data_IF_088194546279
#
_entry.id   IF_088194546279
#
_cell.length_a   1.000
_cell.length_b   1.000
_cell.length_c   1.000
_cell.angle_alpha   90.00
_cell.angle_beta   90.00
_cell.angle_gamma   90.00
#
_symmetry.space_group_name_H-M   'P 1'
#
loop_
_entity.id
_entity.type
_entity.pdbx_description
1 polymer ?
#
# COMPACT_ATOMS: atom_id res chain seq x y z
N UNK A 1 2.11 2.31 -34.05
CA UNK A 1 1.02 1.79 -34.49
C UNK A 1 0.15 3.28 -35.43
N UNK A 2 -0.14 3.09 -36.61
CA UNK A 2 -0.32 4.00 -37.70
C UNK A 2 -2.42 4.21 -36.91
N UNK A 3 -2.58 5.30 -37.49
CA UNK A 3 -4.18 5.68 -37.06
C UNK A 3 -4.90 4.56 -38.32
N UNK A 4 -4.57 4.41 -39.11
CA UNK A 4 -4.92 3.17 -40.30
C UNK A 4 -5.18 1.85 -39.49
N UNK A 5 -4.16 1.45 -38.62
CA UNK A 5 -4.33 0.13 -38.49
C UNK A 5 -5.34 -0.06 -37.00
N UNK A 6 -5.42 0.91 -36.30
CA UNK A 6 -6.72 1.14 -35.12
C UNK A 6 -7.93 1.32 -35.83
N UNK A 7 -7.65 1.62 -37.14
CA UNK A 7 -9.32 1.92 -38.21
C UNK A 7 -9.60 0.73 -38.59
N UNK A 8 -9.09 -0.10 -38.75
CA UNK A 8 -8.68 -1.34 -39.50
C UNK A 8 -9.47 -2.88 -38.32
N UNK A 9 -8.55 -2.47 -37.22
CA UNK A 9 -8.97 -3.24 -36.18
C UNK A 9 -10.38 -2.42 -35.48
N UNK A 10 -11.16 -1.58 -35.33
CA UNK A 10 -12.27 -1.36 -35.02
C UNK A 10 -13.34 -1.37 -36.53
N UNK A 11 -12.99 -1.47 -37.50
CA UNK A 11 -13.85 -2.22 -38.35
C UNK A 11 -13.94 -3.20 -38.59
N UNK A 12 -12.95 -4.45 -37.90
CA UNK A 12 -13.18 -5.61 -37.76
C UNK A 12 -13.96 -6.23 -36.52
N UNK A 13 -13.51 -5.38 -35.60
CA UNK A 13 -14.18 -5.84 -34.57
C UNK A 13 -15.64 -4.96 -34.06
N UNK A 14 -16.17 -4.09 -35.02
CA UNK A 14 -17.36 -3.74 -35.36
C UNK A 14 -18.18 -4.70 -36.33
N UNK A 15 -17.70 -5.29 -37.60
CA UNK A 15 -17.87 -6.31 -38.35
C UNK A 15 -18.54 -7.23 -37.18
N UNK A 16 -17.69 -7.86 -36.25
CA UNK A 16 -17.38 -9.30 -35.90
C UNK A 16 -18.67 -8.84 -34.45
N UNK A 17 -18.71 -7.49 -33.78
CA UNK A 17 -19.72 -7.44 -32.97
C UNK A 17 -21.39 -7.10 -33.47
N UNK A 18 -21.43 -5.87 -34.92
CA UNK A 18 -22.94 -6.37 -35.72
C UNK A 18 -23.17 -7.72 -36.12
N UNK A 19 -21.97 -8.68 -36.13
CA UNK A 19 -22.28 -10.52 -36.86
C UNK A 19 -23.05 -10.83 -35.88
N UNK A 20 -22.33 -10.37 -34.32
CA UNK A 20 -22.51 -11.88 -33.72
C UNK A 20 -24.17 -10.87 -32.76
N UNK A 21 -23.97 -9.47 -32.86
CA UNK A 21 -25.33 -9.06 -32.48
C UNK A 21 -26.63 -9.36 -33.23
N UNK A 22 -26.45 -9.60 -34.44
CA UNK A 22 -28.05 -10.06 -35.17
C UNK A 22 -28.05 -11.68 -34.51
N UNK A 23 -27.44 -12.22 -34.27
CA UNK A 23 -27.40 -13.72 -33.44
C UNK A 23 -27.88 -13.76 -32.12
N UNK A 24 -28.00 -12.01 -31.10
CA UNK A 24 -28.54 -11.72 -30.13
C UNK A 24 -29.62 -12.12 -29.90
N UNK A 25 -30.32 -11.02 -30.62
CA UNK A 25 -31.96 -11.00 -31.12
C UNK A 25 -32.49 -12.41 -31.13
N UNK A 26 -31.37 -13.73 -30.92
CA UNK A 26 -32.42 -15.12 -30.98
C UNK A 26 -32.11 -15.67 -30.18
N UNK A 27 -31.34 -15.49 -29.05
CA UNK A 27 -31.12 -16.50 -28.38
C UNK A 27 -32.27 -16.51 -27.35
N UNK A 28 -33.46 -17.26 -27.83
CA UNK A 28 -34.72 -17.85 -27.01
C UNK A 28 -33.86 -18.96 -26.11
N UNK A 29 -33.83 -19.17 -24.74
CA UNK A 29 -32.80 -20.62 -24.39
C UNK A 29 -33.08 -21.85 -25.05
N UNK A 30 -32.04 -22.20 -25.39
CA UNK A 30 -32.42 -23.02 -26.18
C UNK A 30 -32.01 -24.71 -25.30
N UNK A 31 -33.39 -25.29 -24.65
CA UNK A 31 -33.45 -26.56 -24.09
C UNK A 31 -32.93 -27.00 -25.60
N UNK A 32 -31.72 -28.04 -25.06
CA UNK A 32 -30.85 -28.70 -25.75
C UNK A 32 -30.39 -28.10 -27.34
N UNK A 33 -29.23 -27.15 -27.23
CA UNK A 33 -28.39 -27.24 -27.77
C UNK A 33 -26.96 -26.21 -28.49
N UNK A 34 -25.97 -27.60 -28.54
CA UNK A 34 -24.66 -26.88 -27.54
C UNK A 34 -23.90 -25.67 -28.69
N UNK A 35 -24.18 -24.82 -28.01
CA UNK A 35 -23.24 -23.61 -28.45
C UNK A 35 -21.59 -23.95 -28.54
N UNK A 36 -20.86 -24.33 -29.27
CA UNK A 36 -19.24 -24.58 -29.19
C UNK A 36 -18.83 -24.05 -27.96
N UNK A 37 -18.18 -24.66 -26.61
CA UNK A 37 -17.35 -23.60 -26.05
C UNK A 37 -16.37 -22.61 -26.27
N UNK A 38 -15.48 -23.03 -27.64
CA UNK A 38 -14.97 -22.19 -28.62
C UNK A 38 -15.43 -21.08 -28.78
N UNK A 39 -16.73 -20.92 -29.30
CA UNK A 39 -18.00 -20.23 -30.13
C UNK A 39 -18.01 -18.57 -28.78
N UNK A 40 -18.32 -19.37 -27.27
CA UNK A 40 -18.39 -18.61 -26.17
C UNK A 40 -16.74 -17.65 -26.00
N UNK A 41 -16.03 -18.74 -25.99
CA UNK A 41 -14.68 -18.38 -25.93
C UNK A 41 -14.20 -17.10 -26.71
N UNK A 42 -14.47 -17.27 -28.35
CA UNK A 42 -14.05 -15.94 -29.11
C UNK A 42 -14.51 -15.03 -28.61
N UNK A 43 -16.07 -15.27 -28.49
CA UNK A 43 -16.99 -13.99 -28.36
C UNK A 43 -16.51 -13.11 -27.20
N UNK A 44 -16.21 -13.54 -25.90
CA UNK A 44 -16.18 -13.34 -24.40
C UNK A 44 -14.36 -12.75 -24.94
N UNK A 45 -13.38 -13.41 -25.24
CA UNK A 45 -11.97 -12.57 -25.74
C UNK A 45 -12.28 -11.35 -27.06
N UNK A 46 -12.99 -11.18 -27.66
CA UNK A 46 -13.10 -9.93 -28.68
C UNK A 46 -13.69 -8.65 -28.06
N UNK A 47 -14.93 -9.54 -27.25
CA UNK A 47 -15.58 -8.51 -26.54
C UNK A 47 -14.51 -7.55 -25.68
N UNK A 48 -13.96 -8.06 -24.63
CA UNK A 48 -12.90 -7.94 -23.64
C UNK A 48 -12.00 -7.28 -24.56
N UNK A 49 -11.48 -7.53 -25.56
CA UNK A 49 -10.57 -6.41 -25.84
C UNK A 49 -10.41 -5.66 -26.81
N UNK A 50 -11.59 -5.44 -27.53
CA UNK A 50 -12.74 -4.25 -27.92
C UNK A 50 -12.96 -3.18 -26.63
N UNK A 51 -13.40 -4.00 -25.61
CA UNK A 51 -13.75 -3.01 -24.19
C UNK A 51 -12.52 -2.67 -23.84
N UNK A 52 -11.45 -3.26 -23.53
CA UNK A 52 -9.87 -2.25 -23.21
C UNK A 52 -9.68 -1.29 -24.17
N UNK A 53 -9.54 -1.55 -25.52
CA UNK A 53 -9.18 -0.58 -26.47
C UNK A 53 -10.31 0.52 -25.94
N UNK A 54 -11.51 0.45 -26.17
CA UNK A 54 -12.45 1.45 -25.66
C UNK A 54 -12.11 2.30 -24.40
N UNK A 55 -12.02 1.63 -23.58
CA UNK A 55 -11.28 2.25 -22.00
C UNK A 55 -10.09 3.17 -21.98
N UNK A 56 -9.33 2.63 -22.90
CA UNK A 56 -8.40 3.31 -22.79
C UNK A 56 -8.01 4.66 -23.88
N UNK A 57 -9.26 4.73 -24.83
CA UNK A 57 -8.98 5.58 -25.82
C UNK A 57 -10.63 7.03 -24.69
N UNK A 58 -11.03 6.72 -23.63
CA UNK A 58 -11.60 7.51 -22.72
C UNK A 58 -11.42 8.77 -22.06
N UNK A 59 -11.29 10.10 -22.56
CA UNK A 59 -10.45 11.47 -21.82
C UNK A 59 -9.88 11.90 -23.47
N UNK A 60 -9.99 11.27 -24.40
CA UNK A 60 -8.67 11.83 -25.12
C UNK A 60 -9.61 13.19 -26.11
N UNK A 61 -11.23 12.76 -26.17
CA UNK A 61 -12.02 13.30 -26.89
C UNK A 61 -13.35 13.77 -26.03
N UNK A 62 -14.02 14.73 -25.60
CA UNK A 62 -15.17 15.09 -25.12
C UNK A 62 -16.07 14.69 -26.04
N UNK A 63 -16.23 14.99 -27.10
CA UNK A 63 -17.36 14.32 -27.70
C UNK A 63 -17.79 13.47 -28.35
N UNK A 64 -15.95 12.96 -28.28
CA UNK A 64 -16.05 10.89 -28.46
C UNK A 64 -16.51 10.34 -27.26
N UNK A 65 -16.10 10.49 -25.82
CA UNK A 65 -16.36 10.20 -24.44
C UNK A 65 -17.73 9.55 -24.69
N UNK A 66 -19.41 10.47 -24.91
CA UNK A 66 -20.08 9.71 -24.59
C UNK A 66 -20.32 8.85 -25.79
N UNK A 67 -20.47 8.77 -27.14
CA UNK A 67 -20.34 7.75 -27.90
C UNK A 67 -19.79 6.54 -27.33
N UNK A 68 -18.52 6.40 -26.70
CA UNK A 68 -17.93 5.46 -26.14
C UNK A 68 -18.40 4.90 -25.04
N UNK A 69 -18.29 5.48 -24.06
CA UNK A 69 -19.67 5.19 -23.05
C UNK A 69 -20.93 4.14 -22.90
N UNK A 70 -21.87 5.05 -23.93
CA UNK A 70 -22.53 4.14 -24.76
C UNK A 70 -22.06 2.57 -24.94
N UNK A 71 -21.37 2.53 -26.05
CA UNK A 71 -20.53 1.25 -26.60
C UNK A 71 -20.25 0.72 -25.42
N UNK A 72 -19.35 0.86 -24.18
CA UNK A 72 -18.99 0.07 -22.92
C UNK A 72 -19.96 -0.34 -22.19
N UNK A 73 -21.05 0.38 -22.10
CA UNK A 73 -22.55 0.04 -21.43
C UNK A 73 -23.23 -1.29 -22.51
N UNK A 74 -23.01 -1.17 -23.17
CA UNK A 74 -23.82 -2.03 -24.41
C UNK A 74 -22.56 -3.52 -24.31
N UNK A 75 -21.79 -3.46 -24.64
CA UNK A 75 -20.39 -4.04 -24.28
C UNK A 75 -20.64 -4.55 -22.98
N UNK A 76 -20.68 -4.30 -21.50
CA UNK A 76 -20.75 -4.78 -20.35
C UNK A 76 -22.29 -5.53 -20.24
N UNK A 77 -23.18 -4.99 -20.85
CA UNK A 77 -24.91 -5.51 -20.77
C UNK A 77 -24.63 -7.01 -21.46
N UNK A 78 -23.70 -7.35 -22.02
CA UNK A 78 -24.02 -8.53 -22.79
C UNK A 78 -23.11 -9.38 -22.20
N UNK A 79 -21.53 -8.57 -21.67
CA UNK A 79 -20.78 -9.46 -21.17
C UNK A 79 -20.64 -9.82 -20.07
N UNK A 80 -21.88 -9.30 -19.09
CA UNK A 80 -21.44 -9.95 -17.54
C UNK A 80 -22.67 -11.23 -17.55
N UNK A 81 -23.77 -11.13 -18.36
CA UNK A 81 -24.62 -12.37 -18.66
C UNK A 81 -23.48 -13.59 -19.21
N UNK A 82 -23.04 -13.45 -20.27
CA UNK A 82 -22.23 -14.51 -21.07
C UNK A 82 -21.39 -14.75 -19.96
N UNK A 83 -20.58 -14.12 -19.28
CA UNK A 83 -19.61 -14.72 -18.57
C UNK A 83 -20.07 -15.58 -17.42
N UNK A 84 -21.69 -15.36 -16.76
CA UNK A 84 -22.10 -16.06 -15.87
C UNK A 84 -22.71 -17.37 -16.31
N UNK A 85 -23.00 -17.18 -17.52
CA UNK A 85 -23.49 -18.58 -18.45
C UNK A 85 -22.34 -19.54 -18.60
N UNK A 86 -21.32 -18.80 -18.92
CA UNK A 86 -19.70 -19.73 -18.96
C UNK A 86 -19.22 -20.48 -17.81
N UNK A 87 -19.70 -19.38 -16.38
CA UNK A 87 -19.56 -20.16 -15.77
C UNK A 87 -19.92 -21.45 -14.50
N UNK A 88 -21.65 -21.41 -15.28
CA UNK A 88 -22.41 -22.32 -14.72
C UNK A 88 -22.42 -23.45 -15.14
N UNK A 89 -22.04 -23.36 -16.82
CA UNK A 89 -21.36 -24.45 -18.09
C UNK A 89 -20.08 -24.94 -17.88
N UNK A 90 -18.76 -24.35 -17.17
CA UNK A 90 -18.14 -25.12 -17.05
C UNK A 90 -17.36 -25.28 -15.30
N UNK A 91 -18.35 -24.71 -14.59
CA UNK A 91 -17.73 -24.98 -12.90
C UNK A 91 -18.29 -26.05 -12.06
N UNK A 92 -19.62 -26.92 -13.23
CA UNK A 92 -20.57 -28.21 -12.36
C UNK A 92 -20.02 -29.29 -12.46
N UNK A 93 -18.79 -29.48 -12.66
CA UNK A 93 -17.82 -30.36 -13.06
C UNK A 93 -17.05 -31.00 -11.31
N UNK A 94 -17.15 -31.63 -10.69
CA UNK A 94 -16.97 -31.58 -9.25
C UNK A 94 -15.71 -31.89 -8.96
N UNK A 95 -15.03 -32.47 -10.30
CA UNK A 95 -13.70 -33.52 -10.18
C UNK A 95 -12.34 -32.30 -10.88
N UNK A 96 -12.48 -31.25 -11.47
CA UNK A 96 -11.40 -30.91 -12.21
C UNK A 96 -10.62 -30.09 -11.49
N UNK A 97 -9.24 -30.30 -11.34
CA UNK A 97 -8.05 -29.54 -10.28
C UNK A 97 -8.02 -28.44 -10.98
N UNK A 98 -7.64 -27.43 -9.89
CA UNK A 98 -7.79 -25.90 -9.51
C UNK A 98 -6.68 -25.30 -10.53
N UNK A 99 -5.99 -25.76 -11.55
CA UNK A 99 -5.05 -25.57 -12.26
C UNK A 99 -5.23 -25.45 -13.81
N UNK A 100 -6.59 -25.05 -14.29
CA UNK A 100 -6.83 -24.63 -15.52
C UNK A 100 -6.60 -23.60 -16.06
N UNK A 101 -6.03 -22.81 -17.18
CA UNK A 101 -5.91 -21.41 -17.87
C UNK A 101 -7.22 -20.81 -17.82
N UNK A 102 -8.25 -21.74 -18.07
CA UNK A 102 -9.73 -20.94 -18.13
C UNK A 102 -9.99 -20.17 -16.78
N UNK A 103 -9.22 -20.22 -15.93
CA UNK A 103 -9.96 -19.75 -14.25
C UNK A 103 -8.75 -18.30 -14.59
N UNK A 104 -7.39 -17.95 -14.95
CA UNK A 104 -7.00 -16.84 -15.49
C UNK A 104 -7.70 -16.03 -16.20
N UNK A 105 -8.27 -16.72 -17.42
CA UNK A 105 -8.99 -15.90 -18.65
C UNK A 105 -10.47 -15.66 -17.76
N UNK A 106 -11.21 -16.02 -17.11
CA UNK A 106 -12.23 -15.73 -16.41
C UNK A 106 -11.87 -14.91 -15.65
N UNK A 107 -11.24 -14.61 -14.44
CA UNK A 107 -10.72 -13.56 -14.40
C UNK A 107 -10.20 -12.35 -15.19
N UNK A 108 -9.48 -12.11 -15.33
CA UNK A 108 -9.41 -11.27 -16.81
C UNK A 108 -10.59 -10.60 -17.35
N UNK A 109 -11.73 -11.66 -17.98
CA UNK A 109 -12.46 -11.29 -18.63
C UNK A 109 -13.37 -10.54 -17.62
N UNK A 110 -13.77 -11.06 -16.40
CA UNK A 110 -14.87 -10.48 -15.18
C UNK A 110 -13.96 -8.83 -14.83
N UNK A 111 -12.67 -8.43 -14.59
CA UNK A 111 -12.19 -7.28 -14.41
C UNK A 111 -12.41 -6.29 -15.44
N UNK A 112 -12.11 -6.60 -16.73
CA UNK A 112 -12.66 -5.94 -17.81
C UNK A 112 -14.26 -5.46 -17.64
N UNK A 113 -14.84 -6.18 -17.43
CA UNK A 113 -16.41 -5.74 -17.08
C UNK A 113 -16.20 -4.89 -16.45
N UNK A 114 -16.05 -5.33 -15.36
CA UNK A 114 -15.70 -4.03 -13.70
C UNK A 114 -15.34 -2.74 -14.18
N UNK A 115 -14.23 -2.62 -15.17
CA UNK A 115 -13.19 -1.78 -15.55
C UNK A 115 -14.44 -0.79 -16.57
N UNK A 116 -14.91 -1.58 -17.24
CA UNK A 116 -15.73 -0.93 -18.06
C UNK A 116 -17.34 -0.23 -17.32
N UNK A 117 -17.89 -0.78 -16.33
CA UNK A 117 -18.76 0.28 -15.52
C UNK A 117 -17.72 1.28 -14.87
N UNK A 118 -16.83 1.33 -14.18
CA UNK A 118 -15.91 2.20 -13.58
C UNK A 118 -15.79 3.06 -14.59
N UNK A 119 -15.44 2.94 -15.60
CA UNK A 119 -15.10 4.01 -16.93
C UNK A 119 -16.51 4.77 -16.86
N UNK A 120 -18.19 3.55 -16.90
CA UNK A 120 -18.98 4.64 -17.33
C UNK A 120 -19.60 5.54 -16.20
N UNK A 121 -18.98 5.20 -14.97
CA UNK A 121 -19.35 5.74 -13.47
C UNK A 121 -18.48 7.11 -13.63
N UNK A 122 -17.08 7.13 -13.93
CA UNK A 122 -16.36 8.59 -13.96
C UNK A 122 -17.16 9.89 -14.59
N UNK A 123 -17.49 9.42 -15.78
CA UNK A 123 -17.32 10.53 -17.19
C UNK A 123 -18.92 10.84 -17.05
N UNK A 124 -19.17 11.67 -15.32
CA UNK A 124 -20.80 12.08 -14.74
C UNK A 124 -20.53 13.62 -15.85
N UNK A 125 -21.32 13.50 -16.98
CA UNK A 125 -21.24 14.73 -17.89
C UNK A 125 -23.19 15.08 -17.05
N UNK A 126 -22.80 16.86 -16.36
CA UNK A 126 -23.84 17.27 -15.75
C UNK A 126 -24.79 16.61 -14.77
N UNK A 127 -24.48 16.16 -13.31
CA UNK A 127 -25.16 16.30 -12.47
C UNK A 127 -26.49 15.81 -11.82
N UNK A 128 -26.24 14.35 -12.79
CA UNK A 128 -27.74 13.36 -13.04
C UNK A 128 -27.45 12.21 -12.22
N UNK A 129 -27.49 12.37 -10.49
CA UNK A 129 -27.45 11.26 -9.64
C UNK A 129 -28.64 10.12 -10.65
N UNK A 130 -27.44 9.25 -11.21
CA UNK A 130 -28.28 7.76 -11.83
C UNK A 130 -27.37 7.15 -11.12
N UNK A 131 -27.98 6.13 -10.23
CA UNK A 131 -27.50 5.02 -9.80
C UNK A 131 -25.81 4.58 -9.82
N UNK A 132 -25.18 4.84 -8.71
CA UNK A 132 -24.00 4.64 -7.99
C UNK A 132 -23.61 3.32 -7.73
N UNK A 133 -24.77 2.38 -8.60
CA UNK A 133 -24.49 1.02 -8.22
C UNK A 133 -24.00 -0.23 -9.55
N UNK A 134 -22.64 -0.69 -9.07
CA UNK A 134 -22.39 -1.74 -10.22
C UNK A 134 -23.39 -2.65 -10.35
N UNK A 135 -23.54 -2.74 -11.89
CA UNK A 135 -24.74 -3.37 -12.48
C UNK A 135 -23.97 -5.13 -11.96
N UNK A 136 -23.53 -5.92 -11.69
CA UNK A 136 -23.03 -7.13 -11.98
C UNK A 136 -22.04 -7.20 -10.29
N UNK A 137 -22.89 -6.79 -9.75
CA UNK A 137 -22.38 -6.61 -7.82
C UNK A 137 -21.77 -8.38 -7.66
N UNK A 138 -23.08 -8.96 -8.15
CA UNK A 138 -23.06 -10.48 -7.64
C UNK A 138 -22.04 -11.31 -8.05
N UNK A 139 -21.65 -11.30 -9.37
CA UNK A 139 -20.72 -11.50 -10.04
C UNK A 139 -19.06 -11.28 -9.70
N UNK A 140 -19.15 -9.71 -9.26
CA UNK A 140 -17.78 -9.42 -8.79
C UNK A 140 -17.33 -9.76 -7.94
N UNK A 141 -18.51 -10.42 -5.91
CA UNK A 141 -17.98 -11.18 -5.02
C UNK A 141 -18.06 -11.96 -5.25
N UNK A 142 -18.68 -13.03 -5.97
CA UNK A 142 -18.36 -14.47 -6.23
C UNK A 142 -17.32 -14.38 -6.58
N UNK A 143 -16.54 -13.49 -7.84
CA UNK A 143 -15.47 -13.78 -8.60
C UNK A 143 -14.23 -13.64 -6.94
N UNK A 144 -14.40 -12.62 -6.11
CA UNK A 144 -13.47 -11.99 -5.26
C UNK A 144 -13.24 -13.26 -4.32
N UNK A 145 -14.66 -13.64 -3.57
CA UNK A 145 -14.51 -15.07 -2.91
C UNK A 145 -13.99 -16.05 -3.34
N UNK A 146 -13.86 -16.40 -4.49
CA UNK A 146 -12.94 -17.25 -5.31
C UNK A 146 -11.64 -16.85 -4.85
N UNK A 147 -10.95 -15.78 -5.43
CA UNK A 147 -9.97 -15.61 -5.63
C UNK A 147 -9.42 -15.86 -3.92
N UNK A 148 -10.00 -15.20 -2.97
CA UNK A 148 -9.19 -15.04 -2.27
C UNK A 148 -9.55 -16.49 -1.25
N UNK A 149 -9.84 -17.58 -2.03
CA UNK A 149 -9.72 -19.05 -1.87
C UNK A 149 -8.71 -19.52 -1.94
N UNK A 150 -8.59 -19.72 -3.14
CA UNK A 150 -8.14 -20.11 -4.29
C UNK A 150 -6.43 -19.65 -4.52
N UNK A 151 -6.26 -18.17 -4.21
CA UNK A 151 -4.68 -17.70 -4.93
C UNK A 151 -3.92 -17.96 -3.23
N UNK A 152 -3.87 -18.65 -2.70
CA UNK A 152 -3.16 -18.61 -1.34
C UNK A 152 -2.54 -20.20 -1.20
N UNK A 153 -3.62 -20.40 -1.73
CA UNK A 153 -4.47 -22.44 -0.81
C UNK A 153 -3.52 -23.37 -1.64
N UNK A 154 -2.53 -23.26 -2.88
CA UNK A 154 -1.50 -24.01 -2.84
C UNK A 154 -0.84 -23.64 -4.21
N UNK A 155 0.19 -24.14 -4.96
CA UNK A 155 0.85 -23.27 -6.04
C UNK A 155 0.09 -23.38 -7.33
N UNK A 156 -0.21 -21.94 -8.00
CA UNK A 156 -1.07 -21.61 -9.06
C UNK A 156 -0.59 -21.41 -10.22
N UNK A 157 -0.71 -21.16 -11.33
CA UNK A 157 -0.05 -20.25 -12.23
C UNK A 157 -0.17 -18.62 -12.44
N UNK A 158 0.86 -18.32 -12.54
CA UNK A 158 1.58 -17.02 -12.46
C UNK A 158 0.70 -16.12 -13.03
N UNK A 159 -0.29 -16.19 -14.38
CA UNK A 159 -1.53 -15.24 -15.21
C UNK A 159 -2.27 -15.28 -14.13
N UNK A 160 -2.83 -16.64 -13.66
CA UNK A 160 -3.69 -16.09 -12.31
C UNK A 160 -3.34 -15.54 -11.42
N UNK A 161 -1.98 -15.48 -10.64
CA UNK A 161 -1.73 -14.66 -9.72
C UNK A 161 -2.01 -13.45 -9.65
N UNK A 162 -1.58 -12.81 -11.02
CA UNK A 162 -1.35 -11.25 -12.05
C UNK A 162 -2.75 -10.85 -12.02
N UNK A 163 -3.76 -11.88 -13.19
CA UNK A 163 -5.17 -11.55 -12.69
C UNK A 163 -5.93 -11.17 -11.85
N UNK A 164 -5.60 -12.44 -10.72
CA UNK A 164 -6.22 -11.97 -9.75
C UNK A 164 -6.07 -10.59 -8.63
N UNK A 165 -4.79 -10.12 -8.63
CA UNK A 165 -4.18 -9.07 -8.13
C UNK A 165 -4.61 -8.05 -8.64
N UNK A 166 -4.77 -7.57 -10.25
CA UNK A 166 -5.35 -6.90 -10.76
C UNK A 166 -7.20 -6.49 -10.71
N UNK A 167 -7.77 -7.84 -10.58
CA UNK A 167 -9.18 -7.79 -10.24
C UNK A 167 -9.61 -7.11 -8.40
N UNK A 168 -8.38 -7.76 -7.67
CA UNK A 168 -8.78 -7.10 -6.59
C UNK A 168 -8.27 -5.64 -6.15
N UNK A 169 -7.64 -5.15 -6.95
CA UNK A 169 -7.30 -3.78 -6.98
C UNK A 169 -8.42 -3.05 -7.77
N UNK A 170 -8.99 -3.63 -8.99
CA UNK A 170 -10.20 -2.78 -9.30
C UNK A 170 -11.27 -2.78 -8.39
N UNK A 171 -11.12 -3.83 -7.95
CA UNK A 171 -12.45 -4.20 -7.52
C UNK A 171 -12.64 -3.19 -6.07
N UNK A 172 -11.50 -3.18 -5.09
CA UNK A 172 -11.13 -2.40 -4.40
C UNK A 172 -11.50 -1.05 -4.52
N UNK A 173 -11.12 -0.75 -5.68
CA UNK A 173 -11.07 0.53 -5.88
C UNK A 173 -12.72 1.06 -6.64
N UNK A 174 -13.06 0.05 -6.79
CA UNK A 174 -14.95 0.58 -7.07
C UNK A 174 -15.89 0.22 -6.01
N UNK A 175 -15.45 -0.27 -5.35
CA UNK A 175 -16.31 -0.12 -4.01
C UNK A 175 -16.14 1.18 -2.82
N UNK A 176 -14.64 1.62 -2.84
CA UNK A 176 -14.58 3.07 -2.25
C UNK A 176 -15.39 4.09 -2.83
N UNK A 177 -15.85 3.47 -4.55
CA UNK A 177 -16.49 4.77 -5.33
C UNK A 177 -17.76 4.50 -4.80
N UNK A 178 -18.35 3.34 -4.86
CA UNK A 178 -19.66 3.29 -4.66
C UNK A 178 -20.41 3.12 -3.26
N UNK A 179 -19.76 2.97 -2.08
CA UNK A 179 -20.31 2.02 -0.40
C UNK A 179 -19.24 2.57 0.21
N UNK A 180 -19.54 3.06 1.24
CA UNK A 180 -19.27 2.79 2.84
C UNK A 180 -19.82 1.79 3.72
N UNK A 181 -19.15 2.05 5.02
CA UNK A 181 -17.83 1.53 5.41
C UNK A 181 -17.13 0.58 6.42
N UNK A 182 -17.98 -0.05 6.72
CA UNK A 182 -17.67 -1.15 7.70
C UNK A 182 -17.25 -2.67 6.97
N UNK A 183 -18.23 -3.22 5.92
CA UNK A 183 -18.19 -3.89 5.06
C UNK A 183 -16.84 -4.57 3.93
N UNK A 184 -16.48 -3.25 3.51
CA UNK A 184 -15.52 -2.88 2.82
C UNK A 184 -14.18 -3.17 3.56
N UNK A 185 -14.45 -2.71 4.42
CA UNK A 185 -13.01 -3.00 5.99
C UNK A 185 -13.23 -4.19 5.84
N UNK A 186 -13.86 -5.25 6.27
CA UNK A 186 -13.52 -6.66 6.71
C UNK A 186 -12.87 -6.91 5.31
N UNK A 187 -13.56 -6.78 3.82
CA UNK A 187 -13.35 -7.31 2.89
C UNK A 187 -11.79 -6.84 2.49
N UNK A 188 -11.31 -5.57 3.08
CA UNK A 188 -9.82 -5.18 2.63
C UNK A 188 -8.56 -6.19 3.80
N UNK A 189 -9.17 -6.37 4.86
CA UNK A 189 -8.58 -7.34 5.96
C UNK A 189 -8.27 -8.86 5.07
N UNK A 190 -9.21 -9.41 4.46
CA UNK A 190 -9.08 -10.56 3.77
C UNK A 190 -8.42 -10.32 2.56
N UNK A 191 -8.45 -9.25 1.47
CA UNK A 191 -7.52 -9.04 0.51
C UNK A 191 -6.44 -9.37 1.22
N UNK A 192 -5.60 -8.38 2.30
CA UNK A 192 -4.52 -8.25 2.43
C UNK A 192 -3.61 -9.67 2.99
N UNK A 193 -4.50 -9.96 3.68
CA UNK A 193 -4.40 -11.31 4.64
C UNK A 193 -3.63 -12.41 3.72
N UNK A 194 -4.48 -12.37 2.58
CA UNK A 194 -4.35 -13.21 1.72
C UNK A 194 -2.94 -13.01 0.42
N UNK A 195 -2.90 -11.33 0.20
CA UNK A 195 -1.91 -10.95 -0.36
C UNK A 195 -0.30 -11.16 0.46
N UNK A 196 -0.42 -11.52 1.80
CA UNK A 196 0.64 -11.94 2.57
C UNK A 196 0.85 -13.36 2.66
N UNK A 197 0.06 -13.96 2.78
CA UNK A 197 -0.16 -15.24 2.59
C UNK A 197 0.64 -16.27 1.47
N UNK A 198 0.07 -15.32 0.28
CA UNK A 198 0.82 -15.62 -1.00
C UNK A 198 2.25 -15.56 -1.23
N UNK A 199 2.59 -14.02 -0.35
CA UNK A 199 4.15 -13.84 -0.57
C UNK A 199 4.71 -14.82 0.65
N UNK A 200 4.31 -15.02 1.48
CA UNK A 200 5.10 -15.97 2.36
C UNK A 200 5.04 -17.33 1.72
N UNK A 201 4.35 -17.66 0.86
CA UNK A 201 4.23 -19.19 0.41
C UNK A 201 5.79 -20.00 -0.14
N UNK A 202 5.87 -20.89 0.21
CA UNK A 202 7.30 -21.59 0.25
C UNK A 202 7.41 -21.99 -1.31
N UNK A 203 6.32 -21.95 -2.17
CA UNK A 203 6.57 -22.36 -3.42
C UNK A 203 6.55 -21.25 -4.10
N UNK A 204 6.61 -20.03 -3.78
CA UNK A 204 7.12 -19.09 -5.01
C UNK A 204 8.24 -18.82 -5.09
N UNK A 205 8.71 -18.66 -6.07
CA UNK A 205 10.25 -18.10 -6.00
C UNK A 205 10.84 -16.82 -6.15
N UNK A 206 12.07 -16.45 -5.85
CA UNK A 206 12.41 -14.67 -6.19
C UNK A 206 11.75 -14.22 -7.64
N UNK A 207 12.23 -14.85 -8.64
CA UNK A 207 11.67 -14.04 -9.65
C UNK A 207 10.32 -14.68 -9.91
N UNK A 208 9.38 -15.01 -9.34
CA UNK A 208 8.18 -15.30 -8.95
C UNK A 208 7.18 -14.22 -8.47
N UNK A 209 7.88 -13.72 -7.66
CA UNK A 209 7.82 -12.56 -6.89
C UNK A 209 7.87 -11.44 -7.23
N UNK A 210 9.05 -11.28 -8.07
CA UNK A 210 9.51 -10.29 -8.76
C UNK A 210 8.32 -9.81 -9.94
N UNK A 211 7.84 -10.61 -10.58
CA UNK A 211 6.60 -10.94 -11.37
C UNK A 211 5.09 -10.49 -11.04
N UNK A 212 4.96 -10.73 -9.75
CA UNK A 212 4.04 -9.93 -8.71
C UNK A 212 3.84 -8.89 -8.29
N UNK A 213 5.54 -8.10 -8.26
CA UNK A 213 5.55 -6.73 -7.72
C UNK A 213 4.88 -5.75 -8.07
N UNK A 214 4.23 -5.65 -9.37
CA UNK A 214 3.64 -4.67 -10.01
C UNK A 214 2.07 -4.45 -9.34
N UNK A 215 1.61 -5.70 -9.18
CA UNK A 215 0.22 -5.86 -9.26
C UNK A 215 0.15 -5.98 -7.09
N UNK A 216 0.88 -6.51 -6.34
CA UNK A 216 0.53 -6.07 -5.37
C UNK A 216 1.03 -4.62 -4.75
N UNK A 217 2.12 -4.09 -5.38
CA UNK A 217 2.33 -2.79 -5.41
C UNK A 217 0.87 -1.70 -5.86
N UNK A 218 0.70 -1.61 -6.82
CA UNK A 218 -0.94 -0.62 -7.10
C UNK A 218 -1.99 -1.30 -6.62
N UNK A 219 -2.46 -2.97 -5.57
CA UNK A 219 -3.10 -3.10 -4.71
C UNK A 219 -3.30 -2.34 -3.20
N UNK A 220 -1.59 -2.23 -3.03
CA UNK A 220 -1.00 -1.77 -1.16
C UNK A 220 -1.22 -0.20 -1.86
N UNK A 221 -1.39 -0.08 -2.76
CA UNK A 221 -1.36 1.54 -3.23
C UNK A 221 -2.36 2.35 -2.70
N UNK A 222 -3.32 1.80 -3.72
CA UNK A 222 -4.93 1.54 -3.76
C UNK A 222 -5.86 1.78 -1.97
N UNK A 223 -5.27 0.37 -1.33
CA UNK A 223 -5.60 -0.13 0.09
C UNK A 223 -5.01 1.22 0.91
N UNK A 224 -3.79 1.62 0.78
CA UNK A 224 -3.31 2.57 1.59
C UNK A 224 -3.47 4.11 1.40
N UNK A 225 -4.00 4.32 0.16
CA UNK A 225 -4.52 5.71 -0.34
C UNK A 225 -5.76 5.88 0.54
N UNK A 226 -6.95 4.99 0.36
CA UNK A 226 -8.19 5.00 1.09
C UNK A 226 -8.22 4.82 2.34
N UNK A 227 -6.99 4.10 3.35
CA UNK A 227 -6.80 4.16 4.69
C UNK A 227 -6.73 5.68 5.25
N UNK A 228 -5.39 6.03 4.32
CA UNK A 228 -5.15 7.63 4.36
C UNK A 228 -6.14 8.26 4.55
N UNK A 229 -7.38 8.33 4.24
CA UNK A 229 -8.76 8.96 4.14
C UNK A 229 -9.37 9.21 5.36
N UNK A 230 -9.68 7.90 5.73
CA UNK A 230 -10.56 7.78 6.84
C UNK A 230 -10.04 7.70 8.04
N UNK A 231 -8.99 8.58 8.83
CA UNK A 231 -8.95 8.52 10.02
C UNK A 231 -9.08 7.90 11.13
N UNK A 232 -9.51 6.96 11.08
CA UNK A 232 -10.39 6.30 11.86
C UNK A 232 -9.29 5.46 12.78
N UNK A 233 -8.92 5.67 13.87
CA UNK A 233 -8.20 4.66 15.03
C UNK A 233 -8.70 3.33 15.26
N UNK A 234 -9.87 3.22 15.30
CA UNK A 234 -10.39 1.51 15.20
C UNK A 234 -10.08 0.88 14.64
N UNK A 235 -9.63 1.28 13.04
CA UNK A 235 -8.53 0.36 12.19
C UNK A 235 -7.42 -0.01 12.36
N UNK A 236 -6.60 0.83 13.10
CA UNK A 236 -4.62 0.99 13.34
C UNK A 236 -4.67 -0.53 13.46
N UNK A 237 -5.19 -1.46 14.64
CA UNK A 237 -4.32 -2.61 14.75
C UNK A 237 -5.07 -3.85 13.78
N UNK A 238 -6.60 -3.92 13.56
CA UNK A 238 -6.58 -5.33 12.51
C UNK A 238 -6.43 -4.82 10.96
N UNK A 239 -5.87 -3.74 11.16
CA UNK A 239 -5.39 -3.49 9.59
C UNK A 239 -4.25 -2.63 9.05
N UNK A 240 -3.87 -1.27 10.19
CA UNK A 240 -2.94 -0.69 9.42
C UNK A 240 -1.68 -1.35 9.71
N UNK A 241 -1.63 -2.19 11.04
CA UNK A 241 -0.23 -2.76 11.74
C UNK A 241 -0.33 -4.27 10.45
N UNK A 242 -1.38 -4.80 10.23
CA UNK A 242 -0.73 -5.87 9.16
C UNK A 242 -0.06 -5.55 7.86
N UNK A 243 -1.05 -4.37 7.59
CA UNK A 243 -0.50 -3.82 5.96
C UNK A 243 0.93 -3.27 6.18
N UNK A 244 1.39 -2.74 7.15
CA UNK A 244 2.93 -2.07 7.15
C UNK A 244 3.75 -3.54 7.72
N UNK A 245 3.07 -4.27 8.27
CA UNK A 245 3.77 -5.67 8.13
C UNK A 245 4.09 -6.22 6.95
N UNK A 246 3.17 -6.33 6.07
CA UNK A 246 3.12 -6.98 4.84
C UNK A 246 3.99 -6.13 3.92
N UNK A 247 4.06 -4.59 3.87
CA UNK A 247 5.24 -4.08 3.03
C UNK A 247 6.81 -4.19 3.46
N UNK A 248 6.69 -4.45 4.79
CA UNK A 248 7.91 -4.28 5.31
C UNK A 248 8.36 -6.39 5.43
N UNK A 249 7.60 -7.43 4.91
CA UNK A 249 8.20 -8.02 4.51
C UNK A 249 8.71 -8.07 3.43
N UNK A 250 7.72 -7.44 2.76
CA UNK A 250 7.94 -7.30 1.14
C UNK A 250 9.62 -6.19 1.32
N UNK A 251 9.66 -5.05 1.86
CA UNK A 251 11.37 -4.15 2.13
C UNK A 251 12.07 -5.28 2.33
N UNK A 252 12.20 -6.34 3.36
CA UNK A 252 13.09 -7.38 3.76
C UNK A 252 13.87 -8.31 2.45
N UNK A 253 12.71 -8.15 1.87
CA UNK A 253 13.59 -9.13 0.30
C UNK A 253 14.63 -8.26 -0.25
N UNK A 254 14.54 -7.16 -0.16
CA UNK A 254 15.42 -5.84 -0.60
C UNK A 254 15.71 -5.64 -2.29
N UNK A 255 16.74 -4.89 -2.26
CA UNK A 255 17.15 -4.45 -3.93
C UNK A 255 16.76 -5.45 -4.90
N UNK A 256 16.87 -6.44 -5.30
CA UNK A 256 16.82 -7.53 -6.18
C UNK A 256 14.84 -7.83 -6.45
N UNK A 257 13.92 -7.82 -5.41
CA UNK A 257 13.07 -7.56 -5.63
C UNK A 257 11.85 -6.29 -5.43
N UNK A 258 12.72 -5.21 -5.00
CA UNK A 258 11.86 -3.98 -5.08
C UNK A 258 13.23 -3.11 -6.09
N UNK A 259 13.43 -3.32 -7.64
CA UNK A 259 14.38 -2.58 -8.30
C UNK A 259 14.13 -1.43 -8.66
N UNK A 260 12.96 -0.56 -8.57
CA UNK A 260 12.45 0.88 -8.48
C UNK A 260 12.33 1.90 -7.30
N UNK A 261 13.22 2.62 -6.81
CA UNK A 261 13.48 3.22 -5.60
C UNK A 261 12.05 4.26 -5.26
N UNK A 262 11.33 4.54 -6.57
CA UNK A 262 10.12 4.60 -6.24
C UNK A 262 9.31 4.20 -5.26
N UNK A 263 8.78 2.84 -5.44
CA UNK A 263 8.11 2.14 -4.30
C UNK A 263 8.60 2.31 -3.20
N UNK A 264 9.62 2.34 -2.68
CA UNK A 264 10.20 2.52 -1.15
C UNK A 264 10.04 4.27 -0.86
N UNK A 265 10.11 4.96 -1.07
CA UNK A 265 9.35 5.99 -1.73
C UNK A 265 7.67 6.40 -1.16
N UNK A 266 7.20 6.01 -1.94
CA UNK A 266 5.72 5.47 -1.42
C UNK A 266 5.47 4.81 -0.71
N UNK A 267 6.31 3.94 0.00
CA UNK A 267 6.10 3.59 1.10
C UNK A 267 6.32 4.43 2.21
N UNK A 268 7.62 5.02 2.30
CA UNK A 268 7.65 5.92 3.54
C UNK A 268 6.87 7.38 3.18
N UNK A 269 6.38 7.47 2.18
CA UNK A 269 5.41 8.65 2.14
C UNK A 269 3.86 8.01 2.47
N UNK A 270 3.65 6.56 2.28
CA UNK A 270 2.53 5.73 3.13
C UNK A 270 2.60 5.54 5.12
N UNK A 271 3.92 4.84 5.39
CA UNK A 271 3.98 5.74 6.94
C UNK A 271 4.02 7.10 7.59
N UNK A 272 4.06 7.69 6.73
CA UNK A 272 3.88 9.56 6.99
C UNK A 272 2.37 9.74 7.79
N UNK A 273 1.47 8.87 6.57
CA UNK A 273 0.31 9.04 7.02
C UNK A 273 -0.41 8.77 7.90
N UNK A 274 -0.21 7.45 8.89
CA UNK A 274 -0.56 6.40 9.84
C UNK A 274 -0.62 7.12 10.97
N UNK A 275 -1.71 6.97 11.45
CA UNK A 275 -1.83 7.70 12.80
C UNK A 275 -1.21 7.27 13.91
N UNK A 276 -0.20 8.39 14.80
CA UNK A 276 0.17 7.76 15.89
C UNK A 276 -0.19 8.55 17.40
N UNK A 277 -1.12 9.13 17.24
CA UNK A 277 -1.75 10.26 18.03
C UNK A 277 -3.05 10.07 18.51
N UNK A 278 -3.56 10.12 20.02
CA UNK A 278 -4.24 9.68 20.62
C UNK A 278 -5.17 7.88 20.51
N UNK A 279 -3.92 7.32 20.64
CA UNK A 279 -4.10 5.64 20.40
C UNK A 279 -4.31 5.03 21.79
N UNK A 280 -4.91 4.03 21.86
CA UNK A 280 -4.95 3.48 23.21
C UNK A 280 -3.37 2.66 23.13
N UNK A 281 -2.90 2.65 24.46
CA UNK A 281 -1.54 2.17 24.51
C UNK A 281 -1.09 0.79 23.86
N UNK A 282 -1.80 -0.23 24.01
CA UNK A 282 -1.50 -1.52 22.97
C UNK A 282 -1.70 -1.25 21.42
N UNK A 283 -2.76 -0.53 21.32
CA UNK A 283 -2.06 -0.32 19.86
C UNK A 283 -1.55 0.55 19.29
N UNK A 284 -1.51 1.49 19.99
CA UNK A 284 0.19 2.58 19.81
C UNK A 284 1.05 1.93 19.75
N UNK A 285 1.40 0.91 20.70
CA UNK A 285 2.84 -0.06 20.45
C UNK A 285 3.01 -0.75 19.22
N UNK A 286 1.58 -1.33 18.91
CA UNK A 286 1.94 -2.46 17.50
C UNK A 286 2.29 -1.55 16.72
N UNK A 287 1.29 -0.08 16.16
CA UNK A 287 1.61 0.60 15.40
C UNK A 287 3.08 1.35 15.19
N UNK A 288 3.11 1.59 16.51
CA UNK A 288 4.87 2.47 16.75
C UNK A 288 5.96 1.18 16.21
N UNK A 289 5.52 0.00 16.54
CA UNK A 289 6.22 -0.76 16.65
C UNK A 289 6.75 -1.33 14.42
N UNK A 290 5.24 -1.64 14.08
CA UNK A 290 4.97 -1.72 12.94
C UNK A 290 6.26 -0.70 12.26
N UNK A 291 5.74 0.65 12.28
CA UNK A 291 6.14 1.95 11.20
C UNK A 291 7.91 1.82 12.12
N UNK A 292 8.75 1.80 13.08
CA UNK A 292 9.50 1.33 13.47
C UNK A 292 10.56 0.29 12.19
N UNK A 293 10.17 -1.01 12.43
CA UNK A 293 10.36 -2.18 11.99
C UNK A 293 10.68 -1.93 10.13
N UNK A 294 9.91 -0.80 9.62
CA UNK A 294 9.42 -0.34 8.43
C UNK A 294 10.86 0.46 7.79
N UNK A 295 11.28 0.87 8.80
CA UNK A 295 11.94 1.94 8.92
C UNK A 295 13.60 1.47 8.63
N UNK A 296 13.43 0.31 10.10
CA UNK A 296 14.91 -0.28 10.39
C UNK A 296 15.07 -1.15 8.99
N UNK A 297 14.13 -2.10 8.01
CA UNK A 297 14.44 -2.45 6.79
C UNK A 297 14.86 -1.85 5.80
N UNK A 298 14.43 -0.68 5.74
CA UNK A 298 14.55 0.32 4.69
C UNK A 298 15.70 0.69 4.55
N UNK A 299 16.64 1.37 6.24
CA UNK A 299 17.89 0.98 6.54
C UNK A 299 18.87 0.18 5.77
N UNK A 300 18.68 -0.97 5.86
CA UNK A 300 19.04 -2.28 5.88
C UNK A 300 19.11 -2.94 4.86
N UNK A 301 17.94 -2.85 4.16
CA UNK A 301 17.86 -3.80 2.70
C UNK A 301 17.52 -2.59 1.99
N UNK A 302 17.60 -1.66 1.64
CA UNK A 302 17.36 0.02 0.90
C UNK A 302 18.53 1.26 0.79
N UNK A 303 19.86 1.30 1.08
CA UNK A 303 20.15 2.47 1.44
C UNK A 303 20.70 3.20 0.33
N UNK A 304 20.05 2.70 -0.57
CA UNK A 304 20.21 3.82 -1.70
C UNK A 304 19.42 4.72 -1.97
N UNK A 305 18.21 3.80 -1.27
CA UNK A 305 16.92 4.87 -1.48
C UNK A 305 17.02 6.17 0.14
N UNK A 306 17.65 5.77 0.54
CA UNK A 306 18.15 6.35 1.90
C UNK A 306 18.46 7.70 1.99
N UNK A 307 19.74 7.55 0.68
CA UNK A 307 20.36 8.41 0.40
C UNK A 307 19.85 9.71 -0.76
N UNK A 308 18.67 8.97 -1.04
CA UNK A 308 18.04 9.91 -2.08
C UNK A 308 16.70 10.69 -1.73
N UNK A 309 16.06 9.37 -0.65
CA UNK A 309 15.19 10.19 0.18
C UNK A 309 15.66 10.54 1.80
N UNK A 310 16.30 10.66 2.29
CA UNK A 310 16.72 10.74 3.56
C UNK A 310 15.64 12.09 4.25
N UNK A 311 15.06 13.06 3.67
CA UNK A 311 14.61 14.22 4.17
C UNK A 311 12.94 13.53 4.53
N UNK A 312 12.53 12.44 3.69
CA UNK A 312 11.30 11.45 3.43
C UNK A 312 11.48 10.46 4.96
N UNK A 313 12.13 10.15 4.45
CA UNK A 313 12.93 8.96 5.99
C UNK A 313 12.50 9.65 7.11
N UNK A 314 13.23 11.00 7.34
CA UNK A 314 13.84 11.36 8.81
C UNK A 314 12.76 12.42 8.96
N UNK A 315 11.73 12.08 8.36
CA UNK A 315 10.10 13.00 8.46
C UNK A 315 9.36 11.85 8.79
N UNK A 316 9.29 10.82 8.78
CA UNK A 316 8.69 9.77 9.08
C UNK A 316 9.22 9.10 11.00
N UNK A 317 10.99 9.07 10.82
CA UNK A 317 11.19 8.80 11.64
C UNK A 317 11.17 9.85 13.44
N UNK A 318 11.07 11.54 12.27
CA UNK A 318 11.11 12.44 13.75
C UNK A 318 9.46 12.08 13.71
N UNK A 319 8.31 11.98 13.24
CA UNK A 319 6.85 11.47 14.01
C UNK A 319 6.86 10.69 15.07
N UNK A 320 7.72 9.49 14.53
CA UNK A 320 7.66 8.47 16.13
C UNK A 320 8.57 9.14 17.13
N UNK A 321 9.59 9.82 16.76
CA UNK A 321 9.81 10.46 18.52
C UNK A 321 9.18 11.85 18.88
N UNK A 322 8.49 12.56 17.81
CA UNK A 322 7.73 13.57 18.45
C UNK A 322 6.45 13.11 18.98
N UNK A 323 6.10 11.54 18.39
CA UNK A 323 4.74 11.01 19.04
C UNK A 323 4.88 10.44 20.43
N UNK A 324 6.50 10.06 20.61
CA UNK A 324 6.94 9.22 22.07
C UNK A 324 6.96 10.58 23.08
N UNK A 325 7.80 11.65 22.59
CA UNK A 325 7.83 12.76 23.52
C UNK A 325 6.53 13.19 24.31
N UNK A 326 5.24 13.51 23.06
CA UNK A 326 3.96 13.94 23.69
C UNK A 326 3.14 12.21 24.25
N UNK A 327 3.28 11.74 24.28
CA UNK A 327 2.75 10.41 24.82
C UNK A 327 3.53 9.87 26.41
N UNK A 328 4.63 9.97 26.55
CA UNK A 328 5.83 9.73 27.85
C UNK A 328 5.90 10.63 28.00
N UNK A 329 5.07 11.86 28.35
CA UNK A 329 4.86 13.67 29.31
C UNK A 329 4.84 12.98 30.37
N UNK A 330 5.42 13.51 31.47
CA UNK A 330 5.09 13.09 32.65
C UNK A 330 3.52 13.71 33.34
N UNK A 331 2.69 13.17 33.16
CA UNK A 331 1.63 13.61 33.38
C UNK A 331 1.37 13.62 35.46
N UNK A 332 0.97 14.11 36.14
CA UNK A 332 0.54 14.12 37.55
C UNK A 332 0.94 12.98 38.29
N UNK A 333 0.56 12.63 39.65
CA UNK A 333 0.93 12.13 40.94
C UNK A 333 0.23 10.54 40.32
N UNK A 334 -0.31 10.02 39.13
CA UNK A 334 -1.45 9.00 38.86
C UNK A 334 -1.15 8.12 38.28
N UNK A 335 0.28 8.34 37.44
CA UNK A 335 0.74 7.06 36.68
C UNK A 335 1.73 5.89 36.99
N UNK A 336 1.48 4.75 37.77
CA UNK A 336 2.30 3.58 38.23
C UNK A 336 0.89 2.51 37.37
N UNK A 337 0.70 2.59 35.48
CA UNK A 337 0.08 1.59 35.32
C UNK A 337 0.77 0.88 34.32
N UNK A 338 0.27 -0.16 33.75
CA UNK A 338 0.62 -1.09 32.67
C UNK A 338 1.03 0.02 31.35
N UNK A 339 0.50 1.28 30.97
CA UNK A 339 0.33 2.18 30.16
C UNK A 339 2.09 2.48 30.35
N UNK A 340 2.59 2.92 31.14
CA UNK A 340 3.53 2.63 31.87
C UNK A 340 5.12 2.32 30.62
N UNK A 341 4.84 0.89 30.77
CA UNK A 341 5.74 -0.11 30.23
C UNK A 341 5.74 -0.02 28.55
N UNK A 342 4.57 0.10 28.07
CA UNK A 342 4.66 0.45 26.48
C UNK A 342 5.27 1.64 26.30
N UNK A 343 5.20 2.65 26.66
CA UNK A 343 5.83 3.93 26.55
C UNK A 343 7.05 3.90 26.41
N UNK A 344 7.65 3.28 27.55
CA UNK A 344 9.34 2.86 27.68
C UNK A 344 9.86 1.80 26.92
N UNK A 345 9.14 0.86 26.48
CA UNK A 345 9.77 0.14 25.46
C UNK A 345 9.48 0.81 23.65
N UNK A 346 8.57 1.49 23.28
CA UNK A 346 9.05 2.14 22.42
C UNK A 346 10.10 3.63 22.26
N UNK A 347 10.33 4.32 23.75
CA UNK A 347 11.86 4.82 23.77
C UNK A 347 12.56 3.95 23.53
N UNK A 348 12.96 2.58 23.79
CA UNK A 348 14.24 1.77 23.66
C UNK A 348 14.14 1.57 22.05
N UNK A 349 12.49 1.81 21.30
CA UNK A 349 12.65 1.60 19.60
C UNK A 349 13.80 2.84 18.95
N UNK A 350 13.01 3.67 19.56
CA UNK A 350 13.75 4.99 19.35
C UNK A 350 15.10 5.17 19.45
N UNK A 351 15.74 5.06 20.42
CA UNK A 351 17.21 5.23 20.76
C UNK A 351 17.70 3.96 19.80
N UNK A 352 17.35 2.46 19.58
CA UNK A 352 17.68 1.63 18.89
C UNK A 352 17.64 2.25 17.21
N UNK A 353 16.80 3.02 16.82
CA UNK A 353 17.08 3.51 15.65
C UNK A 353 17.83 4.73 15.37
N UNK A 354 18.52 5.50 16.17
CA UNK A 354 19.07 6.47 16.37
C UNK A 354 20.48 5.82 16.46
N UNK A 355 20.73 4.59 16.78
CA UNK A 355 22.27 3.71 16.70
C UNK A 355 22.57 3.00 15.51
N UNK A 356 21.24 2.66 14.60
CA UNK A 356 21.04 2.62 13.47
C UNK A 356 21.42 3.67 12.38
N UNK A 357 20.82 4.90 12.60
CA UNK A 357 21.02 5.98 11.68
C UNK A 357 22.51 6.21 11.59
N UNK A 358 23.13 6.49 13.16
CA UNK A 358 24.49 6.56 12.79
C UNK A 358 25.57 5.81 12.62
N UNK A 359 25.03 4.63 12.48
CA UNK A 359 26.02 3.41 12.00
C UNK A 359 25.79 3.48 10.31
N UNK A 360 24.74 3.90 9.83
CA UNK A 360 24.56 4.42 8.48
C UNK A 360 24.87 5.94 8.26
N UNK A 361 25.71 6.70 9.04
CA UNK A 361 25.71 8.06 8.49
C UNK A 361 26.31 8.84 7.58
N UNK A 362 26.63 7.82 6.50
CA UNK A 362 27.03 7.95 5.16
C UNK A 362 25.66 8.41 4.38
N UNK A 363 24.75 8.18 4.58
CA UNK A 363 23.48 8.03 3.81
C UNK A 363 22.47 9.45 4.52
N UNK A 364 23.05 9.92 5.57
CA UNK A 364 22.39 10.87 6.27
C UNK A 364 23.10 12.67 6.27
N UNK A 365 24.24 12.44 5.49
CA UNK A 365 25.50 13.71 5.72
C UNK A 365 24.60 15.27 5.45
N UNK A 366 25.21 15.72 6.40
CA UNK A 366 24.52 17.30 6.75
C UNK A 366 22.98 16.86 7.10
N UNK A 367 22.76 15.77 7.67
CA UNK A 367 21.59 15.83 8.40
C UNK A 367 21.25 15.70 9.94
N UNK A 368 22.11 15.68 10.34
CA UNK A 368 22.16 15.28 12.13
C UNK A 368 22.01 16.19 12.80
N UNK A 369 22.85 17.69 12.74
CA UNK A 369 22.36 19.34 12.76
C UNK A 369 20.58 19.38 13.03
N UNK A 370 19.83 19.03 11.52
CA UNK A 370 18.57 19.42 11.72
C UNK A 370 17.85 18.16 12.54
N UNK A 371 18.48 16.81 12.41
CA UNK A 371 17.63 16.08 13.67
C UNK A 371 17.68 16.22 15.27
N UNK A 372 19.09 17.13 15.59
CA UNK A 372 19.02 17.44 16.96
C UNK A 372 17.84 18.72 17.27
N UNK A 373 17.93 19.65 16.20
CA UNK A 373 17.04 20.78 16.06
C UNK A 373 15.50 20.80 16.58
N UNK A 374 15.08 19.54 15.31
CA UNK A 374 13.80 19.03 15.43
C UNK A 374 14.10 17.89 16.65
N UNK A 375 14.75 17.28 17.61
CA UNK A 375 14.67 16.68 18.79
C UNK A 375 14.74 17.59 19.99
N UNK A 376 15.20 19.05 20.41
CA UNK A 376 15.50 19.65 20.97
C UNK A 376 14.04 20.78 21.07
N UNK A 377 13.61 21.08 19.94
CA UNK A 377 12.28 21.79 19.29
C UNK A 377 11.07 21.27 20.19
N UNK A 378 10.86 19.33 19.83
CA UNK A 378 9.85 19.01 20.98
C UNK A 378 10.08 18.58 22.28
N UNK A 379 10.89 18.94 22.56
CA UNK A 379 11.63 18.03 23.70
C UNK A 379 11.29 19.70 24.24
N UNK A 380 11.44 20.80 24.00
CA UNK A 380 10.87 22.33 24.37
C UNK A 380 9.49 22.36 25.13
N UNK A 381 8.63 21.71 24.48
CA UNK A 381 7.16 21.38 24.72
C UNK A 381 6.49 20.51 25.54
N UNK A 382 7.43 19.67 26.19
CA UNK A 382 6.71 18.85 26.94
C UNK A 382 8.01 18.35 28.32
N UNK A 383 7.48 17.92 29.06
CA UNK A 383 8.46 17.58 30.71
C UNK A 383 7.98 15.80 30.34
N UNK A 384 9.12 15.24 29.79
CA UNK A 384 9.14 13.77 29.94
C UNK A 384 9.73 13.44 31.03
N UNK A 385 8.92 12.08 31.48
CA UNK A 385 8.86 10.93 32.37
C UNK A 385 11.03 10.68 32.46
N UNK A 386 11.20 10.47 33.56
CA UNK A 386 12.94 10.49 33.73
C UNK A 386 13.55 9.09 32.78
N UNK A 387 12.69 7.97 33.22
CA UNK A 387 12.69 6.62 32.25
C UNK A 387 12.67 7.02 30.57
N UNK A 388 12.16 7.64 30.37
CA UNK A 388 11.30 7.65 28.53
C UNK A 388 12.73 8.75 28.26
N UNK A 389 12.90 10.00 29.06
CA UNK A 389 13.88 10.83 28.92
C UNK A 389 15.50 10.48 29.03
N UNK A 390 15.90 9.03 29.32
CA UNK A 390 17.32 8.64 28.87
C UNK A 390 17.28 7.97 27.80
N UNK A 391 16.37 6.96 27.73
CA UNK A 391 16.32 6.64 26.41
C UNK A 391 16.36 7.05 25.31
N UNK A 392 15.53 8.46 24.93
CA UNK A 392 15.73 9.49 24.25
C UNK A 392 16.86 10.26 23.82
N UNK A 393 17.52 10.66 25.41
CA UNK A 393 18.52 11.09 25.37
C UNK A 393 20.17 10.43 25.12
N UNK A 394 20.06 8.88 25.39
CA UNK A 394 21.20 8.51 24.90
C UNK A 394 20.75 8.22 23.33
N UNK A 395 19.94 7.73 22.65
CA UNK A 395 19.56 7.98 21.33
C UNK A 395 20.05 9.23 20.70
N UNK A 396 19.42 10.22 21.16
CA UNK A 396 19.93 11.17 20.23
C UNK A 396 21.83 12.04 20.23
N UNK A 397 22.38 11.51 21.54
CA UNK A 397 23.89 11.18 22.21
C UNK A 397 24.30 10.65 20.61
N UNK A 398 23.78 9.75 20.27
CA UNK A 398 24.44 9.24 19.11
C UNK A 398 24.46 9.82 17.69
N UNK A 399 23.58 10.93 17.30
CA UNK A 399 23.41 11.46 16.34
C UNK A 399 24.62 13.20 16.72
N UNK A 400 24.53 13.63 18.32
CA UNK A 400 25.84 14.49 18.59
C UNK A 400 27.34 13.65 17.98
N UNK A 401 27.27 12.94 18.50
CA UNK A 401 29.17 12.44 17.80
C UNK A 401 29.01 12.03 16.29
N UNK A 402 28.56 12.38 15.56
CA UNK A 402 27.86 12.64 13.86
C UNK A 402 28.15 14.25 13.46
N UNK A 403 27.77 15.18 14.56
CA UNK A 403 27.40 16.72 14.20
C UNK A 403 29.49 17.12 14.35
N UNK A 404 29.81 17.93 13.45
CA UNK A 404 30.85 18.46 13.49
C UNK A 404 30.88 19.87 14.08
N UNK A 405 32.09 21.04 14.61
CA UNK A 405 31.99 21.49 15.27
C UNK A 405 30.88 22.94 14.24
N UNK A 406 31.37 22.78 12.95
CA UNK A 406 30.12 23.72 12.31
C UNK A 406 28.62 23.60 12.58
N UNK A 407 27.89 22.26 12.79
CA UNK A 407 26.90 21.61 13.21
C UNK A 407 26.55 22.31 14.69
N UNK A 408 27.16 22.34 15.51
CA UNK A 408 27.40 22.75 16.53
C UNK A 408 27.02 24.01 16.62
N UNK A 409 28.14 25.29 16.06
CA UNK A 409 28.00 26.53 15.86
C UNK A 409 26.15 26.66 15.05
N UNK A 410 26.27 26.12 13.90
CA UNK A 410 25.13 26.37 13.49
C UNK A 410 23.50 26.52 14.33
N UNK A 411 23.51 25.51 15.25
CA UNK A 411 22.50 25.09 16.23
C UNK A 411 22.95 26.22 17.32
N UNK A 412 23.75 26.53 17.84
CA UNK A 412 23.55 27.43 18.57
C UNK A 412 23.42 28.95 18.00
N UNK A 413 23.35 29.28 16.84
CA UNK A 413 23.07 30.67 16.16
C UNK A 413 21.57 30.44 15.79
N UNK A 414 21.24 29.34 15.31
CA UNK A 414 19.85 29.31 14.47
C UNK A 414 19.16 29.03 14.99
N UNK A 415 18.81 28.22 16.50
CA UNK A 415 17.48 27.71 17.33
C UNK A 415 17.41 29.20 17.90
N UNK A 416 15.72 29.39 18.04
CA UNK A 416 15.10 30.38 18.97
C UNK A 416 15.62 30.16 20.44
N UNK A 417 15.09 31.39 21.36
CA UNK A 417 16.07 31.57 22.54
C UNK A 417 16.01 30.19 23.32
N UNK A 418 14.48 29.97 23.47
CA UNK A 418 14.28 28.79 24.57
C UNK A 418 14.72 27.32 23.99
N UNK A 419 14.25 27.00 23.06
CA UNK A 419 14.81 25.70 22.53
C UNK A 419 17.02 26.19 22.40
N UNK A 420 17.33 26.73 22.32
CA UNK A 420 18.78 27.42 22.37
C UNK A 420 19.33 26.95 23.98
N UNK A 421 18.35 27.26 24.89
CA UNK A 421 18.57 27.28 26.26
C UNK A 421 18.66 25.28 26.75
N UNK A 422 17.49 24.80 26.24
CA UNK A 422 17.08 23.46 25.97
C UNK A 422 18.36 22.71 25.49
N UNK A 423 18.82 23.19 24.19
CA UNK A 423 20.17 22.12 23.30
C UNK A 423 21.30 22.89 24.43
N UNK A 424 21.19 23.61 24.97
CA UNK A 424 22.71 24.05 26.08
C UNK A 424 22.91 23.40 27.27
N UNK A 425 21.72 23.23 27.71
CA UNK A 425 21.55 21.82 29.23
C UNK A 425 22.22 20.54 27.94
N UNK A 426 21.63 19.84 27.01
CA UNK A 426 21.79 18.89 26.28
C UNK A 426 23.11 18.75 26.01
N UNK A 427 23.61 19.49 25.48
CA UNK A 427 25.17 19.55 24.38
C UNK A 427 25.90 19.89 26.06
N UNK A 428 25.68 20.58 27.27
CA UNK A 428 26.81 20.30 28.15
C UNK A 428 26.90 19.13 28.71
N UNK A 429 25.80 18.11 29.09
CA UNK A 429 25.14 16.83 29.30
C UNK A 429 25.96 15.77 28.65
N UNK A 430 26.24 16.07 27.39
CA UNK A 430 26.85 15.31 26.46
C UNK A 430 27.99 15.42 26.27
N UNK A 431 29.03 16.55 26.27
CA UNK A 431 30.32 17.04 26.99
C UNK A 431 30.69 16.55 28.01
N UNK A 432 30.12 16.68 29.38
CA UNK A 432 30.41 15.87 30.51
C UNK A 432 30.62 14.18 30.71
N UNK A 433 29.68 13.82 30.13
CA UNK A 433 29.12 12.59 30.64
C UNK A 433 29.53 11.55 29.49
N UNK A 434 28.71 11.73 28.61
CA UNK A 434 28.55 10.52 27.03
C UNK A 434 29.83 10.48 26.35
N UNK A 435 30.45 12.23 26.07
CA UNK A 435 31.33 12.12 25.30
C UNK A 435 32.76 11.56 25.80
N UNK A 436 33.00 11.75 27.18
CA UNK A 436 34.17 10.98 27.55
C UNK A 436 34.54 9.37 27.78
N UNK A 437 33.03 9.03 28.24
CA UNK A 437 33.02 7.81 27.96
C UNK A 437 32.82 6.75 26.75
N UNK A 438 32.65 7.63 25.62
CA UNK A 438 32.63 6.58 24.58
C UNK A 438 34.49 6.70 24.32
N UNK A 439 35.05 7.31 24.19
CA UNK A 439 36.22 8.10 24.10
C UNK A 439 36.98 7.21 25.19
N UNK A 440 36.56 6.66 26.01
CA UNK A 440 37.43 5.87 26.80
C UNK A 440 37.01 4.18 26.49
N UNK A 441 35.93 3.91 25.97
CA UNK A 441 35.58 2.65 25.64
C UNK A 441 36.28 2.15 24.29
N UNK A 442 36.26 3.37 23.40
CA UNK A 442 37.05 2.74 22.26
C UNK A 442 38.55 2.44 22.44
N UNK A 443 39.22 2.97 23.66
CA UNK A 443 40.73 2.88 24.07
C UNK A 443 41.09 1.48 24.80
N UNK A 444 39.87 0.70 25.08
CA UNK A 444 39.61 -0.77 25.46
C UNK A 444 39.27 -1.75 24.22
N UNK A 445 38.67 -1.33 23.05
CA UNK A 445 38.41 -2.26 22.16
C UNK A 445 39.36 -2.43 21.10
N UNK A 446 40.94 -1.80 20.91
CA UNK A 446 41.58 -2.40 20.12
C UNK A 446 42.17 -4.31 20.49
#
# INVERSE_FOLDING_TARGET
MSPDDLSSIFLLLLVTFTSTSRQLDKVVPPETGGASVFSVHLLLTSLTSFSQTITTNLGRSKPMDETLIQMLARITSSLGPAVETFLKTNCNAADQPASTPTQAYVVEVVTAVLDCELASLSVDVEGRQNNTQLAHMTLYQVVCQQILREMSSAPRPMDFLISSLHFLSAFYKALVKTRADEEMEQLYVQILQNVLRLLKASWLSSADVEKLEPGVQELLRHLFLVRSSSQDASLTLPFTVPAVASMTSLLRQGEGLINNPHHVILILSALQSLPLDHLAPPIYHSAFLAVHEALFTIIQCHPQVVSTAAPSFLNVFYRLVASIMQEGRQKGDADTGVDSDVYLQCSRLVERMYSHIAAAAESFTALPAFMVAQYVTELQKVTLRPDIKLHLTEGIYCILDLCMEQDIKFLKAGLNMGVREVFNELHGSYVHYHKPQRQGEDKYTV
#
